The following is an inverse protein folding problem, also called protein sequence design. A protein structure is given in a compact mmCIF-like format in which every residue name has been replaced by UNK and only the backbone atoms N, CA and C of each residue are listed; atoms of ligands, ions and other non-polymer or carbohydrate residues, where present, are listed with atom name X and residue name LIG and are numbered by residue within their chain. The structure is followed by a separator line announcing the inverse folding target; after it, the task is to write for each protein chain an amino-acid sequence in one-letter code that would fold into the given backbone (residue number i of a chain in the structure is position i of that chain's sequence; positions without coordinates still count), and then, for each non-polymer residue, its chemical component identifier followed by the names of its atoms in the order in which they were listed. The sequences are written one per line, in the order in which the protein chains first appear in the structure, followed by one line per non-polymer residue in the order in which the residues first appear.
data_IF_549510082320
#
_entry.id   IF_549510082320
#
_cell.length_a   1.000
_cell.length_b   1.000
_cell.length_c   1.000
_cell.angle_alpha   90.00
_cell.angle_beta   90.00
_cell.angle_gamma   90.00
#
_symmetry.space_group_name_H-M   'P 1'
#
loop_
_entity.id
_entity.type
_entity.pdbx_description
1 polymer ?
#
# COMPACT_ATOMS: atom_id res chain seq x y z
N UNK A 1 1.86 -24.01 16.81
CA UNK A 1 1.67 -24.64 15.16
C UNK A 1 1.98 -22.66 15.35
N UNK A 2 3.68 -22.80 14.84
CA UNK A 2 4.40 -21.66 14.53
C UNK A 2 3.81 -21.11 13.27
N UNK A 3 3.83 -19.80 13.16
CA UNK A 3 3.44 -18.68 11.65
C UNK A 3 4.75 -19.06 11.00
N UNK A 4 4.25 -19.73 10.00
CA UNK A 4 5.58 -20.16 8.95
C UNK A 4 5.72 -18.80 8.36
N UNK A 5 6.80 -18.12 8.25
CA UNK A 5 7.20 -17.08 7.76
C UNK A 5 7.65 -17.28 6.42
N UNK A 6 6.75 -18.10 5.56
CA UNK A 6 6.87 -18.37 4.21
C UNK A 6 5.47 -18.50 3.81
N UNK A 7 5.16 -16.99 2.62
CA UNK A 7 4.59 -16.75 1.44
C UNK A 7 4.56 -15.84 1.08
N UNK A 8 4.73 -15.77 -0.19
CA UNK A 8 4.66 -14.15 -0.56
C UNK A 8 3.42 -13.26 -0.48
N UNK A 9 3.38 -12.01 -0.73
CA UNK A 9 2.72 -10.69 0.05
C UNK A 9 2.65 -9.67 -1.05
N UNK A 10 1.73 -9.62 -1.11
CA UNK A 10 1.14 -7.88 -1.91
C UNK A 10 2.08 -6.91 -0.51
N UNK A 11 2.28 -5.98 -1.18
CA UNK A 11 2.66 -4.48 -0.16
C UNK A 11 1.76 -3.18 -0.63
N UNK A 12 1.28 -2.98 0.26
CA UNK A 12 0.71 -1.66 0.38
C UNK A 12 1.71 -0.64 0.20
N UNK A 13 1.17 0.79 -0.53
CA UNK A 13 2.05 1.83 -0.54
C UNK A 13 2.17 2.16 0.17
N UNK A 14 2.18 2.37 1.41
CA UNK A 14 2.69 3.01 2.61
C UNK A 14 3.88 2.18 3.52
N UNK A 15 4.30 0.38 3.04
CA UNK A 15 5.17 -0.19 3.49
C UNK A 15 6.45 0.28 1.96
N UNK A 16 6.05 0.58 1.21
CA UNK A 16 7.05 1.09 0.20
C UNK A 16 7.67 2.05 0.39
N UNK A 17 7.45 3.27 0.89
CA UNK A 17 7.63 4.62 1.50
C UNK A 17 7.98 4.48 2.95
N UNK A 18 7.46 3.89 3.66
CA UNK A 18 8.68 3.58 4.57
C UNK A 18 9.24 2.43 4.97
N UNK A 19 9.48 2.03 3.99
CA UNK A 19 10.48 0.45 4.11
C UNK A 19 12.13 0.77 4.13
N UNK A 20 12.74 1.92 4.31
CA UNK A 20 13.80 2.01 4.67
C UNK A 20 13.87 1.88 6.62
N UNK A 21 12.74 1.70 7.46
CA UNK A 21 12.81 1.84 8.62
C UNK A 21 12.07 0.77 9.38
N UNK A 22 11.14 -0.26 8.18
CA UNK A 22 10.53 -1.17 8.48
C UNK A 22 11.54 -2.40 8.85
N UNK A 23 11.34 -2.94 10.41
CA UNK A 23 12.12 -4.28 10.46
C UNK A 23 11.73 -5.55 9.48
N UNK A 24 12.60 -5.91 8.33
CA UNK A 24 12.69 -7.15 7.58
C UNK A 24 11.83 -8.10 7.43
N UNK A 25 11.87 -8.27 9.14
CA UNK A 25 10.89 -9.56 9.74
C UNK A 25 10.21 -9.68 9.54
N UNK A 26 9.31 -8.48 9.44
CA UNK A 26 8.00 -8.27 9.66
C UNK A 26 7.32 -8.22 8.03
N UNK A 27 8.45 -8.22 7.00
CA UNK A 27 8.42 -7.96 5.22
C UNK A 27 8.01 -9.73 4.82
N UNK A 28 7.39 -9.95 4.01
CA UNK A 28 7.41 -11.33 3.68
C UNK A 28 8.67 -11.59 2.39
N UNK A 29 8.99 -12.49 2.19
CA UNK A 29 10.24 -13.20 1.32
C UNK A 29 10.15 -12.68 0.19
N UNK A 30 8.95 -12.98 -0.36
CA UNK A 30 8.35 -12.43 -2.06
C UNK A 30 7.93 -11.67 -1.95
N UNK A 31 8.08 -10.39 -2.90
CA UNK A 31 7.34 -8.98 -2.32
C UNK A 31 6.62 -8.97 -3.82
N UNK A 32 5.31 -8.94 -3.44
CA UNK A 32 4.98 -8.29 -5.36
C UNK A 32 4.04 -6.53 -4.95
N UNK A 33 4.13 -5.78 -5.75
CA UNK A 33 3.31 -4.34 -5.22
C UNK A 33 2.14 -4.19 -6.91
N UNK A 34 0.80 -3.57 -6.17
CA UNK A 34 0.21 -3.39 -7.58
C UNK A 34 0.83 -2.36 -8.47
N UNK A 35 0.02 -2.23 -9.66
CA UNK A 35 -0.06 -1.05 -10.56
C UNK A 35 -0.49 0.12 -9.88
N UNK A 36 -1.63 0.52 -8.89
CA UNK A 36 -2.39 1.26 -8.29
C UNK A 36 -1.08 1.76 -7.21
N UNK A 37 -0.53 0.81 -6.60
CA UNK A 37 0.57 1.42 -5.59
C UNK A 37 1.95 2.03 -6.65
N UNK A 38 1.92 1.62 -7.56
CA UNK A 38 2.99 2.37 -8.51
C UNK A 38 2.36 3.55 -9.06
N UNK A 39 1.06 3.71 -9.03
CA UNK A 39 0.37 5.11 -9.60
C UNK A 39 0.36 5.97 -8.75
N UNK A 40 -0.18 5.93 -6.79
CA UNK A 40 0.19 6.58 -6.19
C UNK A 40 1.67 7.04 -6.14
N UNK A 41 2.19 6.61 -6.34
CA UNK A 41 3.52 6.54 -6.15
C UNK A 41 3.91 7.43 -7.21
N UNK A 42 3.87 7.38 -8.18
CA UNK A 42 3.72 8.04 -9.17
C UNK A 42 2.78 9.81 -9.10
N UNK A 43 2.12 9.75 -8.34
CA UNK A 43 1.41 10.95 -8.34
C UNK A 43 1.74 11.85 -6.95
N UNK A 44 2.70 11.13 -6.02
CA UNK A 44 2.90 11.65 -5.11
C UNK A 44 4.25 12.91 -5.27
N UNK A 45 5.07 12.63 -6.52
CA UNK A 45 5.70 13.76 -6.76
C UNK A 45 5.07 14.97 -7.29
N UNK A 46 3.86 15.02 -7.66
CA UNK A 46 3.16 15.92 -8.62
C UNK A 46 2.27 16.63 -7.27
N UNK A 47 2.57 16.13 -6.02
CA UNK A 47 1.47 16.78 -5.04
C UNK A 47 2.64 17.21 -3.88
N UNK A 48 3.67 17.23 -3.60
CA UNK A 48 4.80 17.96 -3.02
C UNK A 48 4.56 19.63 -3.56
N UNK A 49 4.32 20.05 -1.88
CA UNK A 49 3.64 21.46 -2.30
C UNK A 49 5.31 22.19 -1.90
N UNK A 50 5.08 23.85 -2.63
CA UNK A 50 6.35 24.41 -2.73
C UNK A 50 6.46 25.06 -1.04
N UNK A 51 7.56 25.72 -0.82
CA UNK A 51 8.21 25.75 0.08
C UNK A 51 7.42 27.51 0.70
N UNK A 52 6.69 28.02 -0.36
CA UNK A 52 6.40 29.61 -0.28
C UNK A 52 4.66 29.00 0.48
N UNK A 53 4.33 27.79 0.32
CA UNK A 53 2.89 27.60 0.73
C UNK A 53 3.07 26.44 2.22
N UNK A 54 3.94 26.35 2.12
CA UNK A 54 4.24 25.50 4.23
C UNK A 54 5.74 24.79 4.30
N UNK A 55 5.78 24.94 5.84
CA UNK A 55 6.87 25.02 6.49
C UNK A 55 6.96 23.84 6.99
N UNK A 56 6.57 22.59 6.35
CA UNK A 56 6.68 21.29 7.40
C UNK A 56 7.71 20.32 6.59
N UNK A 57 7.92 20.73 5.41
CA UNK A 57 9.72 19.99 5.07
C UNK A 57 9.93 20.86 3.89
N UNK A 58 10.68 20.96 3.20
CA UNK A 58 11.94 21.09 2.29
C UNK A 58 11.21 20.40 0.86
N UNK A 59 10.98 21.40 0.09
CA UNK A 59 10.38 20.63 -1.63
C UNK A 59 10.88 19.88 -2.24
N UNK A 60 12.12 20.34 -2.06
CA UNK A 60 13.34 19.63 -3.07
C UNK A 60 13.77 18.34 -2.52
N UNK A 61 13.99 18.53 -1.14
CA UNK A 61 14.25 17.18 -0.16
C UNK A 61 13.01 16.31 -0.69
N UNK A 62 11.86 16.80 -0.52
CA UNK A 62 10.72 15.99 -0.55
C UNK A 62 11.01 15.11 -1.86
N UNK A 63 10.53 16.49 -2.79
CA UNK A 63 10.63 15.20 -4.46
C UNK A 63 11.74 14.31 -4.35
N UNK A 64 12.94 14.74 -4.25
CA UNK A 64 13.98 13.72 -4.16
C UNK A 64 13.62 12.07 -3.63
N UNK A 65 13.20 12.27 -2.53
CA UNK A 65 12.83 11.50 -1.27
C UNK A 65 11.75 10.10 -2.23
N UNK A 66 10.46 10.88 -2.62
CA UNK A 66 9.82 10.42 -3.37
C UNK A 66 10.29 9.72 -4.59
N UNK A 67 10.66 10.27 -5.73
CA UNK A 67 11.39 10.01 -7.12
C UNK A 67 12.44 8.78 -6.50
N UNK A 68 12.83 8.60 -5.70
CA UNK A 68 14.12 7.50 -5.25
C UNK A 68 12.87 6.42 -4.49
N UNK A 69 11.96 6.54 -3.97
CA UNK A 69 11.39 5.51 -3.97
C UNK A 69 10.51 5.03 -5.16
N UNK A 70 9.96 5.89 -5.67
CA UNK A 70 9.64 5.91 -7.44
C UNK A 70 10.48 4.56 -8.11
N UNK A 71 11.38 5.22 -8.01
CA UNK A 71 12.49 4.68 -9.16
C UNK A 71 12.79 3.10 -8.47
N UNK A 72 12.88 2.90 -7.24
CA UNK A 72 13.66 1.37 -6.49
C UNK A 72 12.34 0.77 -6.76
N UNK A 73 11.23 1.28 -6.64
CA UNK A 73 9.86 0.34 -7.02
C UNK A 73 10.04 0.06 -8.04
N UNK A 74 9.92 0.44 -9.46
CA UNK A 74 10.25 0.30 -10.59
C UNK A 74 11.39 -0.68 -11.09
N UNK A 75 12.51 -0.53 -10.33
CA UNK A 75 13.78 -1.28 -10.90
C UNK A 75 13.24 -2.36 -10.04
N UNK A 76 12.56 -2.58 -8.97
CA UNK A 76 12.27 -3.95 -7.85
C UNK A 76 11.61 -4.80 -8.46
N UNK A 77 9.95 -4.18 -8.78
CA UNK A 77 9.00 -4.79 -9.46
C UNK A 77 7.90 -5.20 -10.61
N UNK A 78 7.78 -6.04 -11.10
CA UNK A 78 6.86 -6.00 -11.71
C UNK A 78 5.30 -5.90 -11.49
N UNK A 79 4.67 -4.78 -11.56
CA UNK A 79 3.50 -4.47 -10.50
C UNK A 79 2.50 -5.01 -11.26
N UNK A 80 1.53 -5.82 -10.28
CA UNK A 80 0.20 -6.66 -10.66
C UNK A 80 -0.36 -5.49 -11.41
N UNK A 81 -1.40 -6.02 -12.36
CA UNK A 81 -2.04 -4.98 -13.16
C UNK A 81 -3.55 -4.99 -11.96
N UNK A 82 -4.20 -3.82 -11.98
CA UNK A 82 -5.87 -4.17 -11.46
C UNK A 82 -6.47 -4.24 -12.91
N UNK A 83 -7.18 -5.70 -13.35
CA UNK A 83 -7.28 -6.32 -13.86
C UNK A 83 -9.01 -6.55 -13.84
N UNK A 84 -9.48 -7.41 -14.84
CA UNK A 84 -10.96 -7.37 -15.03
C UNK A 84 -11.78 -7.94 -13.61
N UNK A 85 -10.94 -9.12 -13.50
CA UNK A 85 -11.53 -10.26 -12.04
C UNK A 85 -10.51 -9.19 -10.61
N UNK A 86 -9.96 -8.54 -10.67
CA UNK A 86 -9.82 -7.37 -9.48
C UNK A 86 -10.58 -6.49 -9.59
N UNK A 87 -10.85 -5.83 -10.63
CA UNK A 87 -12.49 -4.85 -10.70
C UNK A 87 -13.64 -5.48 -10.23
N UNK A 88 -14.02 -6.62 -10.44
CA UNK A 88 -15.09 -7.83 -9.78
C UNK A 88 -15.32 -8.02 -8.59
N UNK A 89 -13.58 -8.18 -8.09
CA UNK A 89 -13.74 -8.32 -6.47
C UNK A 89 -13.75 -6.98 -5.87
N UNK A 90 -13.26 -5.69 -6.68
CA UNK A 90 -13.50 -3.99 -5.99
C UNK A 90 -15.17 -4.24 -5.66
N UNK A 91 -16.47 -4.70 -5.94
CA UNK A 91 -17.52 -4.87 -5.65
C UNK A 91 -17.83 -5.49 -4.65
N UNK A 92 -17.35 -6.92 -4.55
CA UNK A 92 -17.51 -7.72 -2.98
C UNK A 92 -16.85 -6.81 -1.80
N UNK A 93 -15.51 -6.35 -2.16
CA UNK A 93 -14.92 -5.50 -1.32
C UNK A 93 -15.44 -4.04 -0.77
N UNK A 94 -16.27 -3.52 -1.75
CA UNK A 94 -16.73 -2.03 -1.60
C UNK A 94 -17.93 -2.63 -1.10
N UNK A 95 -19.08 -3.87 -0.97
CA UNK A 95 -20.09 -4.24 -0.23
C UNK A 95 -19.52 -4.53 1.06
N UNK A 96 -18.53 -5.20 1.29
CA UNK A 96 -18.06 -5.25 2.87
C UNK A 96 -17.90 -4.53 3.78
N UNK A 97 -17.17 -3.28 3.16
CA UNK A 97 -16.74 -1.55 3.63
C UNK A 97 -18.20 -1.11 3.63
N UNK A 98 -19.40 -1.22 3.16
CA UNK A 98 -20.23 -0.62 3.51
C UNK A 98 -21.08 -1.20 4.12
N UNK A 99 -20.99 -2.71 4.22
CA UNK A 99 -21.41 -3.88 6.02
C UNK A 99 -21.06 -3.43 6.71
N UNK A 100 -19.96 -3.14 6.70
CA UNK A 100 -18.90 -2.50 8.14
C UNK A 100 -18.92 -1.40 8.36
N UNK A 101 -20.02 -0.20 8.02
CA UNK A 101 -20.57 1.26 8.56
C UNK A 101 -19.28 2.31 7.69
N UNK A 102 -18.47 1.63 6.74
CA UNK A 102 -17.69 2.57 6.09
C UNK A 102 -17.84 3.08 4.59
N UNK A 103 -17.61 4.06 4.30
CA UNK A 103 -17.38 4.90 2.77
C UNK A 103 -16.52 4.43 2.20
N UNK A 104 -16.81 3.52 1.09
CA UNK A 104 -15.58 3.16 0.23
C UNK A 104 -15.14 4.25 -1.08
N UNK A 105 -15.80 5.12 -1.22
CA UNK A 105 -14.70 6.27 -2.08
C UNK A 105 -13.72 7.11 -1.57
N UNK A 106 -13.90 7.46 -0.10
CA UNK A 106 -12.31 7.98 0.73
C UNK A 106 -11.29 6.82 0.73
N UNK A 107 -11.59 6.05 0.43
CA UNK A 107 -10.28 4.74 0.50
C UNK A 107 -10.22 3.82 -0.88
N UNK A 108 -10.21 4.94 -1.89
CA UNK A 108 -10.70 3.92 -3.64
C UNK A 108 -9.47 3.25 -4.10
N UNK A 109 -8.39 3.85 -3.99
CA UNK A 109 -7.12 3.53 -4.32
C UNK A 109 -6.42 1.68 -3.08
N UNK A 110 -6.86 2.39 -1.84
CA UNK A 110 -6.73 1.15 -1.25
C UNK A 110 -7.48 -0.54 -1.28
N UNK A 111 -8.48 -0.04 -1.67
CA UNK A 111 -9.77 -1.24 -1.53
C UNK A 111 -9.69 -1.44 -3.41
N UNK A 112 -8.65 -0.66 -4.20
CA UNK A 112 -8.43 -1.32 -5.41
C UNK A 112 -6.78 -2.46 -5.13
N UNK A 113 -5.94 -2.32 -4.04
CA UNK A 113 -4.99 -2.91 -3.96
C UNK A 113 -5.86 -3.69 -3.43
N UNK A 114 -6.31 -3.66 -1.98
CA UNK A 114 -7.31 -4.68 -1.57
C UNK A 114 -7.55 -6.01 -2.48
N UNK A 115 -8.47 -5.60 -3.55
CA UNK A 115 -9.16 -6.18 -4.61
C UNK A 115 -8.14 -6.79 -5.45
N UNK A 116 -6.68 -6.20 -5.86
CA UNK A 116 -5.32 -6.97 -6.55
C UNK A 116 -5.19 -7.82 -5.59
N UNK A 117 -4.98 -7.84 -4.46
CA UNK A 117 -4.60 -9.11 -3.23
C UNK A 117 -5.30 -10.31 -3.35
N UNK A 118 -6.51 -10.04 -3.17
CA UNK A 118 -7.71 -10.83 -3.16
C UNK A 118 -7.55 -11.55 -4.67
N UNK A 119 -7.47 -10.77 -5.89
CA UNK A 119 -7.21 -11.67 -7.25
C UNK A 119 -6.82 -12.61 -7.64
N UNK A 120 -5.36 -12.07 -6.92
CA UNK A 120 -3.82 -13.32 -6.73
C UNK A 120 -3.49 -13.83 -5.96
N UNK A 121 -4.81 -14.44 -4.79
CA UNK A 121 -4.68 -14.80 -3.92
C UNK A 121 -3.30 -14.51 -2.81
N UNK A 122 -3.17 -13.15 -1.88
CA UNK A 122 -1.66 -12.70 -1.62
C UNK A 122 -2.10 -11.94 -0.52
N UNK A 123 -1.53 -12.82 0.97
CA UNK A 123 -1.76 -11.50 1.62
C UNK A 123 -1.39 -9.89 1.36
N UNK A 124 -2.24 -8.94 1.98
CA UNK A 124 -1.92 -7.55 2.00
C UNK A 124 -0.94 -7.05 3.41
N UNK A 125 0.35 -6.87 3.02
CA UNK A 125 0.86 -6.06 3.95
C UNK A 125 0.83 -4.47 4.23
N UNK A 126 1.19 -3.99 5.17
CA UNK A 126 0.21 -2.64 5.68
C UNK A 126 1.13 -2.45 7.28
N UNK A 127 1.05 -0.90 7.01
CA UNK A 127 1.33 -0.11 8.05
C UNK A 127 -0.24 0.33 8.65
N UNK A 128 -1.10 0.23 7.75
CA UNK A 128 -2.78 1.04 8.55
C UNK A 128 -3.97 -0.57 8.05
N UNK A 129 -3.61 -1.35 8.93
CA UNK A 129 -4.64 -2.24 8.96
C UNK A 129 -5.93 -1.76 9.06
N UNK A 130 -5.85 -0.38 9.62
CA UNK A 130 -7.76 -0.27 9.66
C UNK A 130 -8.04 0.50 8.57
N UNK A 131 -7.65 0.74 7.47
CA UNK A 131 -8.13 0.95 6.27
C UNK A 131 -8.53 0.10 5.82
N UNK A 132 -8.60 -1.28 5.69
CA UNK A 132 -8.81 -2.81 5.22
C UNK A 132 -10.00 -3.15 6.54
N UNK A 133 -10.59 -2.72 7.37
CA UNK A 133 -11.52 -3.14 8.65
C UNK A 133 -13.06 -3.49 7.67
N UNK A 134 -13.15 -4.74 8.14
CA UNK A 134 -14.49 -5.73 7.26
C UNK A 134 -14.17 -6.04 6.36
N UNK A 135 -12.54 -6.28 5.34
CA UNK A 135 -12.42 -7.35 5.18
C UNK A 135 -12.13 -9.24 5.18
N UNK A 136 -12.17 -8.75 6.43
CA UNK A 136 -11.71 -10.18 7.48
C UNK A 136 -11.18 -11.51 6.57
N UNK A 137 -12.80 -11.73 5.58
CA UNK A 137 -13.56 -13.03 5.21
C UNK A 137 -13.23 -12.83 3.49
N UNK A 138 -12.56 -11.93 2.98
CA UNK A 138 -12.10 -11.72 1.74
C UNK A 138 -10.45 -11.99 1.98
N UNK A 139 -10.13 -11.04 2.78
CA UNK A 139 -8.58 -10.83 2.39
C UNK A 139 -7.60 -11.18 3.55
N UNK A 140 -6.69 -11.65 3.57
CA UNK A 140 -5.79 -11.89 5.09
C UNK A 140 -4.96 -10.26 4.90
N UNK A 141 -5.04 -9.52 6.22
CA UNK A 141 -4.52 -8.51 6.12
C UNK A 141 -3.34 -8.43 6.92
N UNK A 142 -2.06 -8.60 6.96
CA UNK A 142 -0.59 -9.01 7.90
C UNK A 142 -0.12 -7.39 7.98
N UNK A 143 -0.60 -6.69 9.85
CA UNK A 143 0.05 -5.57 10.19
C UNK A 143 1.69 -6.02 10.14
N UNK A 144 2.14 -4.42 9.54
CA UNK A 144 3.66 -4.39 9.96
C UNK A 144 3.86 -3.30 10.81
N UNK A 145 4.39 -2.98 11.52
CA UNK A 145 4.68 -2.23 12.63
C UNK A 145 5.13 -1.18 12.09
N UNK A 146 4.44 0.58 12.19
CA UNK A 146 4.81 1.52 11.71
C UNK A 146 6.07 2.41 12.13
N UNK A 147 7.14 2.48 11.66
CA UNK A 147 8.37 2.64 12.02
C UNK A 147 8.42 4.38 12.63
N UNK A 148 8.95 5.22 13.63
CA UNK A 148 9.18 6.33 13.51
C UNK A 148 10.69 6.48 12.79
N UNK A 149 9.41 7.62 12.11
CA UNK A 149 10.42 8.26 10.86
C UNK A 149 11.22 9.41 11.52
N UNK A 150 12.31 9.69 11.27
CA UNK A 150 13.10 11.14 12.10
C UNK A 150 12.49 12.14 11.03
N UNK A 151 12.32 12.88 11.67
CA UNK A 151 11.47 14.12 11.01
C UNK A 151 9.92 14.28 10.73
N UNK A 152 9.17 13.39 11.42
CA UNK A 152 7.57 13.78 11.49
C UNK A 152 7.47 14.31 12.66
#
# INVERSE_FOLDING_TARGET
MSADASQHGLLDTTILILRRWIDPAELPNEMAISAITLAELSAGLHEVRRNDEQDAYDEYAERARRLDVLQRAENEFDPVPFDAEAARIYGRVSAAVIAAGRKPRRRMTDLMIAATAVAEDLPLFTTNPDDFKGLHDLLTVVRVTRPRVPHE
#
